data_IF_684912924848
#
_entry.id   IF_684912924848
#
_cell.length_a   1.000
_cell.length_b   1.000
_cell.length_c   1.000
_cell.angle_alpha   90.00
_cell.angle_beta   90.00
_cell.angle_gamma   90.00
#
_symmetry.space_group_name_H-M   'P 1'
#
loop_
_entity.id
_entity.type
_entity.pdbx_description
1 polymer ?
#
# COMPACT_ATOMS: atom_id res chain seq x y z
N UNK A 1 -9.40 -25.03 -0.06
CA UNK A 1 -9.72 -23.11 0.06
C UNK A 1 -10.08 -22.97 -0.80
N UNK A 2 -9.27 -22.06 -2.06
CA UNK A 2 -9.76 -21.96 -2.94
C UNK A 2 -11.01 -21.73 -3.17
N UNK A 3 -11.95 -22.67 -3.20
CA UNK A 3 -13.22 -22.96 -3.85
C UNK A 3 -13.81 -22.95 -2.86
N UNK A 4 -13.79 -22.65 -1.68
CA UNK A 4 -14.94 -21.99 -0.72
C UNK A 4 -14.87 -20.23 -0.29
N UNK A 5 -13.16 -19.72 -0.54
CA UNK A 5 -13.64 -18.16 -0.71
C UNK A 5 -14.05 -17.73 -1.99
N UNK A 6 -13.92 -18.15 -2.84
CA UNK A 6 -14.87 -17.93 -4.62
C UNK A 6 -16.26 -18.19 -4.70
N UNK A 7 -16.61 -18.17 -3.36
CA UNK A 7 -18.20 -18.53 -3.40
C UNK A 7 -18.97 -17.39 -3.36
N UNK A 8 -18.18 -16.36 -2.72
CA UNK A 8 -18.74 -14.63 -2.40
C UNK A 8 -17.43 -14.00 -3.50
N UNK A 9 -18.30 -13.14 -3.95
CA UNK A 9 -17.82 -11.95 -4.68
C UNK A 9 -17.17 -11.03 -3.64
N UNK A 10 -16.34 -10.60 -4.10
CA UNK A 10 -15.51 -9.29 -3.42
C UNK A 10 -16.17 -7.81 -3.02
N UNK A 11 -16.18 -6.99 -2.11
CA UNK A 11 -16.65 -5.88 -1.95
C UNK A 11 -16.12 -5.05 -1.36
N UNK A 12 -15.14 -4.14 -1.71
CA UNK A 12 -14.59 -3.37 -0.97
C UNK A 12 -15.11 -2.22 0.32
N UNK A 13 -14.58 -2.43 1.72
CA UNK A 13 -15.18 -2.18 3.08
C UNK A 13 -16.91 -2.12 2.92
N UNK A 14 -17.41 -3.24 2.76
CA UNK A 14 -18.77 -3.53 2.85
C UNK A 14 -18.77 -4.80 2.49
N UNK A 15 -18.27 -5.75 3.10
CA UNK A 15 -18.13 -7.02 3.32
C UNK A 15 -19.68 -7.50 4.01
N UNK A 16 -20.01 -8.23 3.89
CA UNK A 16 -21.29 -9.38 4.64
C UNK A 16 -20.79 -10.51 5.05
N UNK A 17 -19.94 -11.02 4.87
CA UNK A 17 -19.45 -11.98 5.29
C UNK A 17 -17.59 -11.85 5.71
N UNK A 18 -17.47 -12.77 6.92
CA UNK A 18 -15.82 -13.04 7.27
C UNK A 18 -15.19 -14.36 7.80
N UNK A 19 -14.16 -14.48 7.45
CA UNK A 19 -13.77 -15.85 7.46
C UNK A 19 -13.04 -15.50 8.66
N UNK A 20 -13.34 -16.72 9.80
CA UNK A 20 -11.99 -16.61 10.96
C UNK A 20 -11.78 -18.12 11.14
N UNK A 21 -10.59 -18.56 11.90
CA UNK A 21 -10.77 -19.70 12.30
C UNK A 21 -10.89 -20.01 13.86
N UNK A 22 -11.94 -21.26 13.77
CA UNK A 22 -12.03 -21.78 15.00
C UNK A 22 -10.84 -22.37 15.64
N UNK A 23 -10.09 -21.57 17.07
CA UNK A 23 -9.62 -22.55 18.05
C UNK A 23 -10.28 -23.50 18.93
N UNK A 24 -9.95 -24.61 18.77
CA UNK A 24 -11.13 -25.60 19.99
C UNK A 24 -10.58 -25.19 21.36
N UNK A 25 -10.68 -24.20 21.53
CA UNK A 25 -11.16 -23.45 23.07
C UNK A 25 -12.20 -24.41 23.90
N UNK A 26 -11.62 -25.45 24.12
CA UNK A 26 -12.97 -26.20 25.56
C UNK A 26 -13.73 -25.46 25.44
N UNK A 27 -15.28 -25.75 25.21
CA UNK A 27 -16.19 -24.88 26.09
C UNK A 27 -16.27 -25.80 28.04
N UNK A 28 -15.82 -24.40 28.73
CA UNK A 28 -16.36 -24.37 30.25
C UNK A 28 -17.18 -23.54 30.63
N UNK A 29 -18.61 -23.40 29.96
CA UNK A 29 -19.39 -23.01 30.73
C UNK A 29 -19.09 -22.87 32.44
N UNK A 30 -18.60 -21.78 33.42
CA UNK A 30 -19.37 -21.66 34.26
C UNK A 30 -19.59 -19.89 34.56
N UNK A 31 -21.05 -20.16 35.10
CA UNK A 31 -21.43 -18.28 34.69
C UNK A 31 -20.88 -17.67 35.98
N UNK A 32 -20.62 -16.63 36.21
CA UNK A 32 -20.53 -15.49 37.29
C UNK A 32 -20.43 -14.29 36.62
N UNK A 33 -21.62 -13.29 37.27
CA UNK A 33 -22.09 -12.01 36.57
C UNK A 33 -21.54 -11.10 37.89
N UNK A 34 -20.36 -10.48 37.47
CA UNK A 34 -20.51 -8.83 38.12
C UNK A 34 -19.54 -8.07 37.54
N UNK A 35 -20.41 -6.69 37.12
CA UNK A 35 -20.51 -5.44 36.88
C UNK A 35 -18.35 -4.98 37.46
N UNK A 36 -17.86 -4.23 36.19
CA UNK A 36 -17.52 -2.69 36.34
C UNK A 36 -16.22 -2.45 35.28
N UNK A 37 -16.86 -1.51 34.22
CA UNK A 37 -16.13 -0.02 34.04
C UNK A 37 -15.42 -0.22 33.32
N UNK A 38 -15.40 0.60 32.03
CA UNK A 38 -14.46 1.24 31.32
C UNK A 38 -13.00 1.15 30.87
N UNK A 39 -12.06 0.87 29.85
CA UNK A 39 -11.21 1.71 29.21
C UNK A 39 -11.24 1.54 27.55
N UNK A 40 -11.02 2.80 26.95
CA UNK A 40 -10.65 2.62 25.24
C UNK A 40 -9.50 2.20 25.14
N UNK A 41 -9.29 1.48 23.83
CA UNK A 41 -8.09 0.15 24.00
C UNK A 41 -8.25 0.09 22.18
N UNK A 42 -7.20 0.60 21.35
CA UNK A 42 -6.96 0.76 19.70
C UNK A 42 -7.03 -0.85 19.29
N UNK A 43 -7.54 -1.01 18.39
CA UNK A 43 -7.23 -1.87 17.69
C UNK A 43 -6.85 -2.35 16.73
N UNK A 44 -4.76 -2.79 16.77
CA UNK A 44 -4.03 -3.13 15.76
C UNK A 44 -4.22 -4.59 15.14
N UNK A 45 -4.59 -4.07 13.52
CA UNK A 45 -4.58 -5.20 12.85
C UNK A 45 -3.53 -5.32 12.67
N UNK A 46 -3.05 -7.10 12.88
CA UNK A 46 -1.78 -7.37 12.62
C UNK A 46 -2.06 -8.36 11.27
N UNK A 47 -1.67 -7.76 10.42
CA UNK A 47 -1.20 -8.68 9.02
C UNK A 47 0.00 -9.48 9.02
N UNK A 48 0.10 -10.88 9.29
CA UNK A 48 1.23 -11.34 8.92
C UNK A 48 1.33 -12.23 7.60
N UNK A 49 1.69 -11.65 6.77
CA UNK A 49 2.89 -12.49 6.30
C UNK A 49 2.73 -13.76 5.84
N UNK A 50 2.56 -14.05 4.53
CA UNK A 50 2.77 -15.70 3.93
C UNK A 50 3.49 -15.18 2.24
N UNK A 51 5.37 -15.07 2.36
CA UNK A 51 5.83 -15.66 1.47
C UNK A 51 6.77 -16.47 2.40
N UNK A 52 6.71 -18.03 1.39
CA UNK A 52 7.77 -18.87 0.94
C UNK A 52 6.73 -19.87 0.31
N UNK A 53 7.70 -20.60 -1.26
CA UNK A 53 7.22 -21.49 -1.34
C UNK A 53 8.51 -22.30 -0.79
N UNK A 54 8.59 -23.23 -0.46
CA UNK A 54 9.46 -24.36 0.03
C UNK A 54 8.63 -25.99 -0.21
N UNK A 55 8.69 -26.59 -1.37
CA UNK A 55 8.90 -27.93 -1.81
C UNK A 55 9.41 -29.32 -0.85
N UNK A 56 8.28 -30.21 -0.06
CA UNK A 56 8.31 -30.57 0.56
C UNK A 56 8.64 -32.03 0.12
N UNK A 57 9.68 -32.90 -0.47
CA UNK A 57 10.01 -33.67 -1.53
C UNK A 57 9.76 -35.19 -0.51
N UNK A 58 9.18 -36.10 -1.37
CA UNK A 58 8.79 -37.38 -0.84
C UNK A 58 9.60 -38.44 0.40
N UNK A 59 9.05 -38.75 0.70
CA UNK A 59 9.72 -40.30 1.95
C UNK A 59 8.99 -41.24 1.38
N UNK A 60 9.38 -42.44 0.57
CA UNK A 60 8.33 -43.31 0.41
C UNK A 60 8.79 -44.39 1.00
N UNK A 61 8.33 -45.20 2.48
CA UNK A 61 8.53 -45.87 3.29
C UNK A 61 7.77 -47.41 2.93
N UNK A 62 8.06 -47.97 2.16
CA UNK A 62 7.44 -49.02 1.50
C UNK A 62 6.79 -50.20 2.69
N UNK A 63 4.84 -50.58 1.84
CA UNK A 63 3.98 -51.39 2.73
C UNK A 63 4.71 -52.42 2.41
N UNK A 64 5.05 -53.61 3.29
CA UNK A 64 4.29 -55.63 3.34
C UNK A 64 3.40 -55.64 3.80
N UNK A 65 2.58 -56.74 3.23
CA UNK A 65 0.90 -57.09 3.38
C UNK A 65 2.21 -58.20 4.74
N UNK A 66 1.34 -57.70 6.06
CA UNK A 66 0.86 -59.02 6.71
C UNK A 66 -0.19 -58.19 7.77
N UNK A 67 -1.29 -59.25 8.07
CA UNK A 67 -2.60 -59.72 8.98
C UNK A 67 -2.44 -59.99 10.39
N UNK A 68 -2.80 -58.87 10.48
CA UNK A 68 -2.94 -59.18 12.88
C UNK A 68 -3.36 -58.04 12.92
N UNK A 69 -5.16 -58.38 13.58
CA UNK A 69 -6.62 -58.20 13.91
C UNK A 69 -5.60 -56.96 14.96
N UNK A 70 -6.32 -55.55 14.85
CA UNK A 70 -6.03 -54.62 16.59
C UNK A 70 -6.88 -53.87 16.06
N UNK A 71 -7.65 -53.37 17.59
CA UNK A 71 -8.86 -52.78 17.77
C UNK A 71 -8.82 -51.55 17.82
N UNK A 72 -9.83 -50.70 17.04
CA UNK A 72 -10.40 -49.39 17.03
C UNK A 72 -9.11 -48.55 18.10
N UNK A 73 -8.00 -47.67 17.52
CA UNK A 73 -8.07 -46.88 18.55
C UNK A 73 -8.99 -45.78 18.31
N UNK A 74 -9.74 -45.31 19.52
CA UNK A 74 -10.50 -44.24 19.56
C UNK A 74 -9.85 -43.32 20.17
N UNK A 75 -10.22 -42.05 19.44
CA UNK A 75 -9.12 -40.40 19.97
C UNK A 75 -7.75 -40.72 19.40
N UNK A 76 -7.58 -39.97 17.57
CA UNK A 76 -7.04 -38.97 16.86
C UNK A 76 -7.91 -38.17 17.20
N UNK A 77 -7.79 -37.21 17.54
CA UNK A 77 -8.24 -35.99 18.26
C UNK A 77 -7.78 -34.98 17.20
N UNK A 78 -8.28 -35.19 16.02
CA UNK A 78 -7.47 -34.39 15.16
C UNK A 78 -8.42 -32.89 15.21
N UNK A 79 -6.65 -32.14 15.97
CA UNK A 79 -7.38 -30.71 16.14
C UNK A 79 -7.61 -30.03 14.24
N UNK A 80 -8.71 -30.79 13.82
CA UNK A 80 -9.57 -30.19 12.80
C UNK A 80 -9.95 -28.41 13.08
N UNK A 81 -8.66 -27.77 12.58
CA UNK A 81 -8.75 -26.29 12.46
C UNK A 81 -9.85 -26.23 11.75
N UNK A 82 -11.31 -25.55 11.72
CA UNK A 82 -12.05 -25.22 11.07
C UNK A 82 -12.11 -24.05 10.69
N UNK A 83 -12.50 -23.97 9.46
CA UNK A 83 -12.59 -22.21 9.06
C UNK A 83 -14.14 -21.97 8.98
N UNK A 84 -14.40 -21.17 10.20
CA UNK A 84 -16.00 -20.38 9.79
C UNK A 84 -15.93 -19.14 9.01
N UNK A 85 -17.46 -18.88 8.45
CA UNK A 85 -17.48 -17.88 7.71
C UNK A 85 -19.07 -17.67 8.74
N UNK A 86 -18.57 -16.16 9.21
CA UNK A 86 -19.49 -15.31 10.03
C UNK A 86 -19.90 -14.35 9.31
N UNK A 87 -21.25 -13.95 9.16
CA UNK A 87 -22.19 -13.03 8.83
C UNK A 87 -21.38 -11.86 9.63
N UNK A 88 -20.89 -10.93 9.21
CA UNK A 88 -20.73 -9.09 9.90
C UNK A 88 -21.58 -8.06 9.75
N UNK A 89 -22.73 -8.52 8.68
CA UNK A 89 -23.72 -7.62 8.56
C UNK A 89 -24.99 -7.90 8.00
N UNK A 90 -26.25 -7.60 8.38
CA UNK A 90 -27.35 -7.85 8.45
C UNK A 90 -27.50 -7.86 6.61
N UNK A 91 -27.76 -9.00 6.09
CA UNK A 91 -28.20 -9.09 4.67
C UNK A 91 -30.40 -9.67 4.24
N UNK A 92 -30.51 -8.98 3.54
CA UNK A 92 -32.07 -9.17 3.27
C UNK A 92 -31.83 -10.24 2.27
N UNK A 93 -33.30 -10.89 2.41
CA UNK A 93 -33.49 -12.68 1.51
C UNK A 93 -33.02 -11.81 0.10
N UNK A 94 -32.25 -12.52 -0.27
CA UNK A 94 -32.43 -12.51 -1.78
C UNK A 94 -31.34 -11.47 -2.08
N UNK A 95 -30.74 -11.32 -1.67
CA UNK A 95 -30.05 -10.16 -2.01
C UNK A 95 -28.12 -10.90 -2.20
N UNK A 96 -27.10 -10.70 -3.02
CA UNK A 96 -25.80 -11.24 -3.13
C UNK A 96 -25.34 -10.59 -2.10
N UNK A 97 -24.33 -11.58 -1.00
CA UNK A 97 -23.51 -11.83 0.26
C UNK A 97 -22.40 -11.28 -0.23
N UNK A 98 -21.38 -10.40 0.09
CA UNK A 98 -20.15 -10.10 -0.10
C UNK A 98 -19.20 -11.13 0.85
N UNK A 99 -17.29 -11.15 -0.12
CA UNK A 99 -16.75 -11.17 0.85
C UNK A 99 -15.92 -9.83 1.01
N UNK A 100 -14.65 -10.39 1.74
CA UNK A 100 -13.45 -8.97 0.92
C UNK A 100 -12.17 -10.20 0.98
N UNK A 101 -11.69 -9.68 -0.11
CA UNK A 101 -10.40 -10.50 -0.66
C UNK A 101 -9.38 -9.72 -0.10
N UNK A 102 -9.29 -8.62 1.41
CA UNK A 102 -8.82 -7.14 1.82
C UNK A 102 -8.71 -6.38 1.16
N UNK A 103 -7.69 -5.40 1.61
CA UNK A 103 -7.72 -4.24 1.16
C UNK A 103 -6.49 -4.03 -0.36
N UNK A 104 -7.39 -3.98 -1.38
CA UNK A 104 -6.67 -3.93 -2.54
C UNK A 104 -6.95 -3.55 -3.20
N UNK A 105 -6.45 -1.87 -3.98
CA UNK A 105 -6.03 -1.67 -5.10
C UNK A 105 -6.93 -2.26 -6.78
N UNK A 106 -7.25 -1.29 -7.50
CA UNK A 106 -7.94 -1.85 -8.63
C UNK A 106 -6.68 -2.41 -9.55
N UNK A 107 -5.55 -1.97 -9.68
CA UNK A 107 -4.19 -2.99 -10.25
C UNK A 107 -4.21 -4.34 -9.64
N UNK A 108 -4.21 -4.14 -8.07
CA UNK A 108 -4.38 -5.66 -8.14
C UNK A 108 -5.83 -6.63 -8.26
N UNK A 109 -6.54 -6.53 -8.20
CA UNK A 109 -7.63 -6.51 -8.76
C UNK A 109 -8.10 -7.11 -9.90
N UNK A 110 -7.55 -6.21 -10.22
CA UNK A 110 -7.30 -6.55 -11.68
C UNK A 110 -6.82 -7.77 -12.69
N UNK A 111 -5.38 -7.62 -12.35
CA UNK A 111 -4.55 -8.44 -12.29
C UNK A 111 -4.66 -10.08 -11.39
N UNK A 112 -5.21 -10.07 -10.60
CA UNK A 112 -5.49 -11.63 -9.67
C UNK A 112 -6.61 -12.23 -9.94
N UNK A 113 -7.94 -10.80 -10.43
CA UNK A 113 -9.05 -11.99 -10.12
C UNK A 113 -10.61 -11.39 -11.62
N UNK A 114 -9.54 -10.31 -11.73
CA UNK A 114 -10.20 -10.00 -13.58
C UNK A 114 -10.94 -8.65 -13.66
N UNK A 115 -11.31 -7.95 -12.36
CA UNK A 115 -12.12 -6.80 -12.36
C UNK A 115 -11.68 -6.08 -11.79
N UNK A 116 -12.61 -4.18 -11.55
CA UNK A 116 -12.24 -3.59 -10.70
C UNK A 116 -13.53 -2.64 -10.35
N UNK A 117 -13.10 -2.22 -9.50
CA UNK A 117 -14.39 -1.22 -8.39
C UNK A 117 -14.39 0.16 -8.83
N UNK A 118 -15.47 0.97 -9.18
CA UNK A 118 -15.40 2.28 -8.84
C UNK A 118 -15.14 3.05 -7.77
N UNK A 119 -13.91 4.20 -7.60
CA UNK A 119 -13.86 4.64 -6.22
C UNK A 119 -13.10 4.23 -5.27
N UNK A 120 -12.29 3.04 -5.76
CA UNK A 120 -11.98 2.09 -4.50
C UNK A 120 -10.83 3.08 -3.88
N UNK A 121 -11.42 3.24 -2.54
CA UNK A 121 -10.06 3.83 -1.78
C UNK A 121 -8.30 3.27 -1.41
N UNK A 122 -8.54 1.65 -2.02
CA UNK A 122 -6.97 1.97 -1.69
C UNK A 122 -6.12 1.40 -3.20
N UNK A 123 -6.95 2.17 -4.27
CA UNK A 123 -5.99 2.78 -4.86
C UNK A 123 -4.81 3.29 -5.21
N UNK A 124 -3.68 2.90 -5.87
CA UNK A 124 -2.96 3.36 -5.81
C UNK A 124 -1.99 3.88 -7.32
N UNK A 125 -1.22 5.05 -7.34
CA UNK A 125 -0.31 5.04 -8.65
C UNK A 125 0.61 4.50 -8.52
N UNK A 126 1.70 3.84 -9.16
CA UNK A 126 3.23 3.83 -8.90
C UNK A 126 3.53 4.78 -9.74
N UNK A 127 4.94 5.19 -9.23
CA UNK A 127 6.35 6.02 -10.23
C UNK A 127 7.37 5.31 -9.99
N UNK A 128 8.03 4.81 -10.99
CA UNK A 128 8.86 4.39 -11.01
C UNK A 128 10.19 4.79 -10.64
N UNK A 129 11.39 4.20 -10.01
CA UNK A 129 12.49 5.02 -9.72
C UNK A 129 13.15 5.65 -11.01
N UNK A 130 13.16 4.61 -11.87
CA UNK A 130 13.72 5.14 -13.40
C UNK A 130 12.90 6.53 -13.73
N UNK A 131 11.90 6.64 -13.34
CA UNK A 131 10.97 7.88 -13.97
C UNK A 131 11.27 9.26 -12.89
N UNK A 132 12.03 8.68 -11.59
CA UNK A 132 12.67 9.75 -10.91
C UNK A 132 14.00 9.81 -11.34
N UNK A 133 14.73 9.31 -11.99
CA UNK A 133 16.11 9.33 -12.31
C UNK A 133 16.05 10.12 -13.48
N UNK A 134 14.99 9.87 -14.65
CA UNK A 134 15.12 10.29 -15.69
C UNK A 134 14.34 12.29 -15.53
N UNK A 135 13.64 12.24 -14.18
CA UNK A 135 13.38 13.83 -14.13
C UNK A 135 14.33 14.23 -13.38
N UNK A 136 15.48 13.85 -12.59
CA UNK A 136 17.03 14.35 -11.88
C UNK A 136 17.77 14.71 -13.03
N UNK A 137 17.68 14.01 -14.67
CA UNK A 137 18.29 13.72 -15.25
C UNK A 137 18.14 15.04 -16.56
N UNK A 138 17.02 15.69 -16.63
CA UNK A 138 16.90 16.76 -17.18
C UNK A 138 16.56 17.78 -16.29
N UNK A 139 17.50 17.91 -15.25
CA UNK A 139 17.71 19.10 -14.38
C UNK A 139 18.87 19.21 -14.15
N UNK A 140 19.73 17.98 -13.79
CA UNK A 140 20.79 17.89 -13.35
C UNK A 140 21.79 16.50 -14.00
N UNK A 141 22.86 16.60 -13.89
CA UNK A 141 24.49 15.92 -14.02
C UNK A 141 23.66 14.50 -13.88
N UNK A 142 24.12 13.48 -14.42
CA UNK A 142 23.95 11.96 -13.67
C UNK A 142 24.77 11.62 -12.80
N UNK A 143 26.21 12.35 -12.50
CA UNK A 143 26.97 11.96 -11.51
C UNK A 143 26.39 12.46 -9.93
N UNK A 144 25.89 13.91 -10.11
CA UNK A 144 24.90 14.37 -9.32
C UNK A 144 23.69 13.75 -8.92
N UNK A 145 22.77 12.82 -9.53
CA UNK A 145 21.89 11.92 -9.11
C UNK A 145 22.23 10.60 -8.98
N UNK A 146 23.06 10.21 -9.48
CA UNK A 146 23.79 9.09 -8.32
C UNK A 146 24.72 9.35 -6.89
N UNK A 147 25.27 10.10 -7.03
CA UNK A 147 25.73 10.54 -5.51
C UNK A 147 24.72 11.17 -4.72
N UNK A 148 23.13 11.30 -5.01
CA UNK A 148 22.48 11.59 -4.25
C UNK A 148 21.65 10.15 -3.84
N UNK A 149 21.58 9.33 -5.09
CA UNK A 149 20.43 8.08 -4.90
C UNK A 149 22.07 6.92 -3.73
N UNK A 150 23.14 7.27 -4.08
CA UNK A 150 23.89 6.37 -2.77
C UNK A 150 23.65 6.89 -1.67
N UNK A 151 23.43 8.20 -1.53
CA UNK A 151 23.46 8.24 0.28
C UNK A 151 21.82 7.72 0.36
N UNK A 152 20.68 8.13 0.03
CA UNK A 152 19.75 7.39 0.40
C UNK A 152 19.79 6.36 0.14
N UNK A 153 20.74 5.56 -0.26
CA UNK A 153 20.56 3.90 -0.23
C UNK A 153 21.18 3.78 1.18
N UNK A 154 22.55 4.45 1.41
CA UNK A 154 23.32 4.58 2.55
C UNK A 154 22.39 4.97 3.97
N UNK A 155 21.16 5.35 3.97
CA UNK A 155 20.65 5.83 4.74
C UNK A 155 19.68 4.54 4.78
N UNK A 156 19.80 3.88 4.27
CA UNK A 156 18.78 2.31 4.65
C UNK A 156 17.27 2.45 3.84
N UNK A 157 17.11 3.35 2.89
CA UNK A 157 15.84 3.80 2.43
C UNK A 157 16.00 3.08 1.36
N UNK A 158 14.74 2.30 0.62
CA UNK A 158 14.68 1.81 -0.80
C UNK A 158 13.16 1.77 -0.95
N UNK A 159 13.01 1.89 -2.56
CA UNK A 159 11.31 1.64 -2.73
C UNK A 159 10.55 0.37 -2.81
N UNK A 160 9.65 0.47 -3.30
CA UNK A 160 8.79 -0.94 -3.46
C UNK A 160 9.51 -1.74 -4.36
N UNK A 161 9.67 -3.10 -3.96
CA UNK A 161 10.38 -3.88 -4.84
C UNK A 161 9.19 -5.07 -5.88
N UNK A 162 9.28 -5.05 -7.29
CA UNK A 162 8.37 -5.92 -8.04
C UNK A 162 9.06 -6.08 -9.77
N UNK A 163 9.43 -7.51 -9.47
CA UNK A 163 9.76 -7.93 -11.17
C UNK A 163 11.31 -6.95 -11.49
N UNK A 164 11.98 -6.96 -10.47
CA UNK A 164 13.70 -6.07 -10.72
C UNK A 164 13.19 -4.70 -10.88
N UNK A 165 12.12 -4.33 -10.76
CA UNK A 165 11.80 -2.82 -10.63
C UNK A 165 11.39 -2.39 -9.52
N UNK A 166 12.27 -0.79 -9.09
CA UNK A 166 11.99 -0.26 -8.03
C UNK A 166 11.40 0.76 -8.32
N UNK A 167 9.58 1.03 -7.18
CA UNK A 167 8.93 1.90 -7.61
C UNK A 167 8.64 2.81 -6.39
N UNK A 168 7.77 3.79 -6.32
CA UNK A 168 6.88 4.14 -5.08
C UNK A 168 5.55 4.49 -5.28
N UNK A 169 4.83 4.34 -4.16
CA UNK A 169 3.29 4.42 -4.09
C UNK A 169 2.77 5.43 -3.72
N UNK A 170 1.41 6.24 -4.71
CA UNK A 170 0.98 7.48 -4.33
C UNK A 170 -0.29 6.84 -3.62
N UNK A 171 -0.99 7.06 -2.31
CA UNK A 171 -1.99 6.51 -2.16
C UNK A 171 -3.54 7.09 -2.89
N UNK A 172 -4.38 6.70 -2.71
CA UNK A 172 -5.74 7.14 -3.22
C UNK A 172 -5.97 8.53 -3.24
N UNK A 173 -5.65 9.38 -1.78
CA UNK A 173 -5.77 10.44 -1.48
C UNK A 173 -4.45 11.62 -2.57
N UNK A 174 -3.70 10.85 -3.20
CA UNK A 174 -2.38 11.46 -3.50
C UNK A 174 -1.48 11.85 -2.62
N UNK A 175 -1.05 11.13 -1.43
CA UNK A 175 0.11 11.08 -1.04
C UNK A 175 0.75 10.35 -1.18
N UNK A 176 2.11 10.92 -1.43
CA UNK A 176 3.74 9.97 -1.69
C UNK A 176 3.93 9.43 -0.74
N UNK A 177 4.62 8.06 -0.70
CA UNK A 177 4.91 7.42 0.11
C UNK A 177 6.37 8.60 0.80
N UNK A 178 6.82 8.24 1.66
CA UNK A 178 7.56 8.81 2.61
C UNK A 178 9.11 8.91 1.96
N UNK A 179 9.71 7.49 1.50
CA UNK A 179 11.08 7.02 0.97
C UNK A 179 11.12 8.11 -0.48
N UNK A 180 10.03 8.08 -1.16
CA UNK A 180 10.11 8.98 -2.02
C UNK A 180 10.37 10.71 -2.06
N UNK A 181 9.65 11.30 -0.77
CA UNK A 181 9.61 12.58 -0.67
C UNK A 181 10.74 12.84 0.34
N UNK A 182 11.43 11.91 1.26
CA UNK A 182 13.18 11.97 1.23
C UNK A 182 14.15 11.74 0.35
N UNK A 183 14.23 10.66 -0.76
CA UNK A 183 14.98 11.07 -1.40
C UNK A 183 14.78 12.31 -2.74
N UNK A 184 13.52 12.74 -2.77
CA UNK A 184 13.44 14.42 -3.71
C UNK A 184 13.65 15.12 -3.24
N UNK A 185 14.08 15.14 -1.70
CA UNK A 185 14.48 16.41 -0.49
C UNK A 185 16.08 15.79 -0.63
N UNK A 186 16.83 14.59 -0.39
CA UNK A 186 17.99 14.89 -0.71
C UNK A 186 18.60 15.05 -2.06
N UNK A 187 17.81 15.19 -3.60
CA UNK A 187 17.66 15.41 -4.73
C UNK A 187 18.07 17.13 -4.82
N UNK A 188 16.89 17.72 -3.97
CA UNK A 188 16.82 18.83 -4.05
C UNK A 188 17.79 19.55 -3.48
N UNK A 189 18.64 19.15 -2.21
CA UNK A 189 19.66 19.81 -1.47
C UNK A 189 20.97 20.59 -1.96
N UNK A 190 21.17 21.50 -1.75
CA UNK A 190 22.62 22.54 -2.38
C UNK A 190 23.20 21.42 -1.73
N UNK A 191 24.37 22.20 -2.20
CA UNK A 191 26.07 21.00 -2.51
C UNK A 191 26.74 21.22 -0.82
N UNK A 192 26.46 22.23 -0.31
CA UNK A 192 26.58 22.56 0.86
C UNK A 192 26.37 21.33 2.04
N UNK A 193 25.02 21.51 1.92
CA UNK A 193 23.85 20.77 2.61
C UNK A 193 24.03 19.52 2.34
N UNK A 194 24.51 19.04 1.22
CA UNK A 194 24.40 17.32 0.62
C UNK A 194 25.93 16.94 1.53
N UNK A 195 26.87 17.98 1.32
CA UNK A 195 28.14 17.31 1.86
C UNK A 195 27.99 17.18 3.75
N UNK A 196 27.12 18.37 4.15
CA UNK A 196 26.96 18.09 5.73
C UNK A 196 26.32 17.09 5.89
N UNK A 197 25.30 16.88 5.31
CA UNK A 197 24.29 15.62 5.51
C UNK A 197 25.62 14.50 5.16
N UNK A 198 26.07 13.87 4.08
CA UNK A 198 27.12 13.34 3.79
C UNK A 198 27.98 12.61 4.77
N UNK A 199 28.26 13.97 5.72
CA UNK A 199 29.82 13.93 6.46
C UNK A 199 28.77 13.27 7.55
N UNK A 200 28.07 13.68 7.61
CA UNK A 200 27.22 13.32 8.92
C UNK A 200 27.16 11.55 8.88
N UNK A 201 26.63 11.19 7.55
CA UNK A 201 25.93 9.99 7.68
C UNK A 201 27.16 9.02 8.33
N UNK A 202 28.81 9.45 7.55
CA UNK A 202 29.15 8.66 7.78
C UNK A 202 30.00 8.27 8.62
N UNK A 203 29.96 9.73 9.76
CA UNK A 203 30.74 9.69 11.34
C UNK A 203 29.74 8.89 12.13
N UNK A 204 27.87 8.66 11.73
CA UNK A 204 27.03 8.39 12.84
C UNK A 204 27.07 7.32 12.51
N UNK A 205 27.44 5.88 13.78
CA UNK A 205 27.18 4.69 13.19
C UNK A 205 25.66 4.09 13.54
N UNK A 206 24.63 4.62 14.60
CA UNK A 206 24.09 4.21 14.95
C UNK A 206 22.23 5.22 15.07
N UNK A 207 22.22 6.09 14.46
CA UNK A 207 20.64 7.14 14.44
C UNK A 207 20.62 7.81 13.39
N UNK A 208 20.49 6.93 12.35
CA UNK A 208 20.26 7.53 10.66
C UNK A 208 19.09 8.63 10.35
N UNK A 209 18.14 8.10 11.39
CA UNK A 209 16.92 8.76 10.94
C UNK A 209 16.65 9.98 11.62
N UNK A 210 18.16 10.48 13.06
CA UNK A 210 17.88 11.57 13.50
C UNK A 210 18.46 12.52 12.60
N UNK A 211 19.55 12.37 12.05
CA UNK A 211 20.42 13.04 10.86
C UNK A 211 19.42 13.90 10.27
N UNK A 212 18.76 13.08 9.43
CA UNK A 212 17.50 13.50 8.11
C UNK A 212 16.53 14.51 8.71
N UNK A 213 16.16 14.29 10.18
CA UNK A 213 15.08 15.31 10.54
C UNK A 213 15.50 16.49 11.34
N UNK A 214 17.05 16.25 11.78
CA UNK A 214 17.59 17.77 12.21
C UNK A 214 18.26 18.08 10.65
N UNK A 215 18.53 17.52 9.65
CA UNK A 215 19.02 18.12 8.27
C UNK A 215 17.77 18.77 7.60
N UNK A 216 16.45 18.05 7.66
CA UNK A 216 15.00 18.62 7.36
C UNK A 216 14.40 20.20 8.30
N UNK A 217 14.77 19.94 9.39
CA UNK A 217 14.60 21.31 10.46
C UNK A 217 15.55 22.17 10.06
N UNK A 218 17.14 22.09 9.46
CA UNK A 218 18.02 22.95 9.07
C UNK A 218 17.61 24.12 7.92
N UNK A 219 17.07 22.95 6.95
CA UNK A 219 16.38 23.35 6.01
C UNK A 219 15.24 24.47 5.60
N UNK A 220 15.06 24.91 6.54
CA UNK A 220 14.14 25.86 6.72
C UNK A 220 12.72 25.38 6.67
N UNK A 221 12.28 24.64 7.23
CA UNK A 221 11.18 24.28 7.33
C UNK A 221 10.37 23.27 6.92
N UNK A 222 10.90 22.21 7.41
CA UNK A 222 10.55 20.45 6.65
C UNK A 222 10.27 19.86 8.18
N UNK A 223 9.00 19.66 8.74
CA UNK A 223 8.68 19.06 9.91
C UNK A 223 7.98 17.64 9.69
N UNK A 224 8.26 17.27 10.17
CA UNK A 224 7.83 15.45 9.83
C UNK A 224 7.18 15.02 10.98
N UNK A 225 5.94 15.69 11.00
CA UNK A 225 4.82 15.52 12.13
C UNK A 225 3.35 15.03 11.87
N UNK A 226 2.77 14.14 12.47
CA UNK A 226 1.28 14.13 11.95
C UNK A 226 0.34 15.14 10.69
N UNK A 227 0.68 15.93 11.10
CA UNK A 227 -0.39 17.19 11.15
C UNK A 227 0.11 18.34 10.03
N UNK A 228 1.25 18.29 9.15
CA UNK A 228 1.85 19.16 8.30
C UNK A 228 3.23 19.27 8.11
N UNK A 229 3.12 18.41 6.65
CA UNK A 229 4.76 17.76 5.98
C UNK A 229 4.72 19.44 5.51
N UNK A 230 5.11 20.10 5.51
CA UNK A 230 6.34 21.55 5.19
C UNK A 230 7.30 21.26 3.86
N UNK A 231 6.48 21.18 2.74
CA UNK A 231 7.36 20.37 1.70
C UNK A 231 8.37 21.98 1.26
N UNK A 232 9.56 21.74 0.81
CA UNK A 232 10.33 22.51 0.30
C UNK A 232 9.98 22.79 -1.44
N UNK A 233 10.58 24.05 -1.81
CA UNK A 233 10.02 24.50 -3.19
C UNK A 233 10.82 23.22 -4.43
N UNK A 234 11.89 22.96 -4.28
CA UNK A 234 12.57 22.07 -4.97
C UNK A 234 11.66 20.60 -4.75
N UNK A 235 11.32 20.16 -3.86
CA UNK A 235 10.54 19.16 -3.61
C UNK A 235 8.56 18.92 -4.14
N UNK A 236 8.48 20.11 -4.10
CA UNK A 236 7.06 20.38 -4.43
C UNK A 236 7.41 20.40 -6.11
N UNK A 237 8.30 21.24 -6.55
CA UNK A 237 8.01 21.23 -7.90
C UNK A 237 8.43 19.62 -8.88
N UNK A 238 9.49 18.45 -8.09
CA UNK A 238 9.38 17.31 -8.36
C UNK A 238 8.54 16.72 -8.15
N UNK A 239 7.42 16.85 -7.47
CA UNK A 239 6.59 16.08 -7.20
C UNK A 239 5.23 16.57 -8.53
N UNK A 240 4.96 17.96 -9.15
CA UNK A 240 4.63 17.97 -10.25
C UNK A 240 4.96 17.69 -11.25
N UNK A 241 5.91 18.08 -11.65
CA UNK A 241 7.13 17.25 -12.50
C UNK A 241 6.91 15.48 -12.63
N UNK A 242 6.93 15.52 -11.72
CA UNK A 242 6.36 13.29 -12.17
C UNK A 242 5.49 13.42 -12.14
N UNK A 243 4.22 13.71 -11.70
CA UNK A 243 2.96 13.72 -12.10
C UNK A 243 2.67 13.69 -13.69
N UNK A 244 3.30 14.68 -14.03
CA UNK A 244 3.16 15.38 -15.65
C UNK A 244 3.86 14.18 -16.67
N UNK A 245 5.21 13.97 -16.18
CA UNK A 245 5.83 12.61 -16.53
C UNK A 245 5.05 11.58 -16.51
N UNK A 246 4.50 11.20 -15.49
CA UNK A 246 3.61 9.90 -15.23
C UNK A 246 2.59 10.09 -15.69
N UNK A 247 1.55 10.74 -16.05
CA UNK A 247 0.66 11.13 -16.73
C UNK A 247 0.94 11.09 -18.01
N UNK A 248 1.50 11.38 -19.01
CA UNK A 248 2.34 11.44 -20.27
C UNK A 248 2.32 9.82 -20.83
N UNK A 249 2.73 8.68 -19.85
CA UNK A 249 2.34 7.28 -20.55
C UNK A 249 1.36 7.34 -20.47
N UNK A 250 0.58 7.70 -19.93
CA UNK A 250 -1.08 7.47 -20.59
C UNK A 250 -1.21 7.43 -21.97
N UNK A 251 -0.54 8.47 -22.72
CA UNK A 251 -0.45 8.75 -24.35
C UNK A 251 -1.36 10.36 -24.00
N UNK A 252 -2.25 10.51 -25.32
CA UNK A 252 -2.43 11.93 -25.59
C UNK A 252 -4.18 12.35 -24.85
N UNK A 253 -5.30 11.39 -24.62
CA UNK A 253 -5.95 11.47 -24.41
C UNK A 253 -6.51 12.41 -23.08
N UNK A 254 -7.38 13.47 -22.95
CA UNK A 254 -7.53 13.76 -21.48
C UNK A 254 -8.06 12.88 -20.60
N UNK A 255 -8.09 13.26 -19.48
CA UNK A 255 -8.88 12.76 -18.17
C UNK A 255 -10.29 12.62 -18.42
N UNK A 256 -10.99 13.67 -19.01
CA UNK A 256 -12.13 13.90 -18.69
C UNK A 256 -12.66 13.09 -20.04
N UNK A 257 -12.44 12.99 -21.49
CA UNK A 257 -12.31 11.90 -22.38
C UNK A 257 -12.08 10.45 -21.81
N UNK A 258 -11.69 10.16 -21.16
CA UNK A 258 -11.43 8.82 -20.30
C UNK A 258 -12.37 8.21 -19.23
N UNK A 259 -12.76 9.28 -18.92
CA UNK A 259 -14.35 9.37 -18.13
C UNK A 259 -15.44 9.99 -18.68
N UNK A 260 -15.46 10.08 -20.14
CA UNK A 260 -16.51 10.13 -20.55
C UNK A 260 -16.76 8.60 -21.48
N UNK A 261 -15.28 8.27 -22.34
CA UNK A 261 -15.41 6.48 -22.97
C UNK A 261 -15.91 5.99 -21.76
N UNK A 262 -15.38 5.89 -20.19
CA UNK A 262 -15.92 4.94 -19.28
C UNK A 262 -17.27 4.84 -18.84
N UNK A 263 -17.98 6.28 -18.92
CA UNK A 263 -19.61 6.09 -18.68
C UNK A 263 -19.87 5.91 -20.23
N UNK A 264 -19.33 6.09 -21.26
CA UNK A 264 -20.13 5.22 -22.65
C UNK A 264 -20.27 3.54 -22.48
N UNK A 265 -18.88 3.02 -21.91
CA UNK A 265 -18.56 1.92 -21.73
C UNK A 265 -19.60 0.90 -21.28
N UNK A 266 -19.47 -0.49 -21.53
CA UNK A 266 -20.75 -1.30 -20.81
C UNK A 266 -19.50 -2.52 -19.84
N UNK A 267 -19.87 -2.61 -18.98
CA UNK A 267 -19.23 -3.64 -17.92
C UNK A 267 -19.19 -5.00 -18.59
N UNK A 268 -20.39 -5.22 -19.29
CA UNK A 268 -20.93 -6.58 -19.64
C UNK A 268 -20.55 -6.89 -21.23
N UNK A 269 -20.61 -5.85 -22.28
CA UNK A 269 -20.23 -5.87 -23.70
C UNK A 269 -18.98 -5.80 -23.56
N UNK A 270 -18.41 -5.07 -23.16
CA UNK A 270 -17.04 -4.34 -23.33
C UNK A 270 -16.14 -4.74 -22.14
N UNK A 271 -16.55 -5.83 -21.20
CA UNK A 271 -15.89 -5.80 -20.15
C UNK A 271 -14.21 -5.27 -20.25
N UNK A 272 -13.06 -5.80 -21.23
CA UNK A 272 -11.88 -5.74 -21.01
C UNK A 272 -11.50 -4.00 -21.39
N UNK A 273 -12.23 -3.56 -21.91
CA UNK A 273 -12.38 -1.74 -22.18
C UNK A 273 -12.94 -1.08 -20.70
N UNK A 274 -13.64 -1.81 -20.20
CA UNK A 274 -14.49 -1.03 -18.97
C UNK A 274 -13.47 -0.97 -18.15
N UNK A 275 -12.71 -2.04 -17.75
CA UNK A 275 -11.92 -2.07 -16.90
C UNK A 275 -10.46 -1.92 -16.57
N UNK A 276 -9.86 -1.34 -17.76
CA UNK A 276 -9.00 -1.04 -18.46
C UNK A 276 -8.85 0.72 -18.22
N UNK A 277 -10.28 1.17 -18.90
CA UNK A 277 -10.98 2.83 -18.60
C UNK A 277 -11.07 2.90 -17.33
N UNK A 278 -11.71 2.02 -16.11
CA UNK A 278 -11.59 2.32 -15.04
C UNK A 278 -10.15 2.52 -14.17
N UNK A 279 -9.15 1.58 -14.41
CA UNK A 279 -8.08 1.89 -13.54
C UNK A 279 -7.11 2.56 -14.25
N UNK A 280 -7.18 3.30 -15.63
CA UNK A 280 -6.86 4.03 -15.86
C UNK A 280 -7.08 5.66 -15.28
N UNK A 281 -8.60 5.54 -15.51
CA UNK A 281 -9.15 6.77 -14.69
C UNK A 281 -9.15 6.87 -13.18
N UNK A 282 -9.02 5.47 -12.43
CA UNK A 282 -8.81 5.93 -11.34
C UNK A 282 -7.23 6.89 -10.77
N UNK A 283 -6.27 5.57 -11.71
CA UNK A 283 -4.70 6.62 -11.65
C UNK A 283 -4.58 7.56 -11.59
N UNK A 284 -5.00 8.43 -12.63
CA UNK A 284 -5.01 9.96 -13.70
C UNK A 284 -5.77 10.84 -12.49
N UNK A 285 -6.61 10.00 -11.34
CA UNK A 285 -7.64 10.93 -10.38
C UNK A 285 -6.40 11.32 -9.12
N UNK A 286 -5.80 10.11 -8.79
CA UNK A 286 -4.73 10.03 -7.50
C UNK A 286 -3.40 11.12 -8.23
N UNK A 287 -3.14 11.00 -9.44
CA UNK A 287 -1.86 12.21 -10.05
C UNK A 287 -2.82 13.49 -10.24
N UNK A 288 -4.02 13.32 -10.46
CA UNK A 288 -4.61 14.94 -10.03
C UNK A 288 -4.77 15.19 -8.46
N UNK A 289 -5.06 14.36 -8.02
CA UNK A 289 -5.02 14.67 -6.10
C UNK A 289 -3.62 15.06 -5.84
N UNK A 290 -2.41 14.17 -6.10
CA UNK A 290 -0.63 14.66 -6.00
C UNK A 290 -0.50 15.98 -6.02
N UNK A 291 -1.11 16.68 -7.67
CA UNK A 291 -0.68 17.62 -7.56
C UNK A 291 -1.49 18.80 -6.77
N UNK A 292 -3.21 18.67 -6.42
CA UNK A 292 -3.38 19.18 -5.39
C UNK A 292 -2.65 19.22 -3.81
N UNK A 293 -2.39 18.20 -3.37
CA UNK A 293 -1.46 17.58 -2.39
C UNK A 293 -0.54 18.15 -2.31
N UNK A 294 0.45 18.30 -3.45
CA UNK A 294 1.45 18.90 -3.35
C UNK A 294 1.28 20.94 -2.88
N UNK A 295 0.15 21.19 -4.06
CA UNK A 295 -0.16 23.02 -3.58
C UNK A 295 -1.08 22.98 -2.80
N UNK A 296 -1.41 22.16 -2.15
CA UNK A 296 -2.71 22.50 -0.71
C UNK A 296 -1.36 22.31 0.21
N UNK A 297 -0.53 21.49 0.44
CA UNK A 297 0.70 22.02 1.58
C UNK A 297 0.84 23.76 1.72
N UNK A 298 1.04 24.02 0.82
CA UNK A 298 1.34 25.62 0.21
C UNK A 298 1.14 26.43 0.85
N UNK A 299 -1.02 26.47 0.78
CA UNK A 299 -2.17 26.87 1.13
C UNK A 299 -1.92 26.91 2.95
N UNK A 300 -1.83 26.06 3.50
CA UNK A 300 -1.68 25.62 4.29
C UNK A 300 -0.35 26.35 5.84
N UNK A 301 0.37 26.41 5.17
CA UNK A 301 1.57 27.21 5.25
C UNK A 301 1.59 28.83 5.28
N UNK A 302 1.07 29.59 4.13
CA UNK A 302 0.85 30.87 3.93
C UNK A 302 -0.99 31.22 5.24
N UNK A 303 -1.36 30.43 5.57
CA UNK A 303 -1.90 30.64 6.38
C UNK A 303 -2.11 30.67 7.94
N UNK A 304 -1.20 29.92 8.21
CA UNK A 304 -0.03 29.91 9.30
C UNK A 304 0.84 31.24 9.84
N UNK A 305 1.79 31.45 8.49
CA UNK A 305 2.29 32.49 8.45
C UNK A 305 1.94 33.99 8.68
N UNK A 306 0.46 34.20 8.53
CA UNK A 306 -0.54 35.00 8.30
C UNK A 306 -1.20 34.91 9.99
N UNK A 307 -1.18 33.99 10.58
CA UNK A 307 -1.46 34.31 12.18
C UNK A 307 -1.00 34.43 12.65
N UNK A 308 0.81 34.55 12.62
CA UNK A 308 1.92 35.26 13.37
C UNK A 308 2.36 35.85 13.47
N UNK A 309 1.41 36.84 12.51
CA UNK A 309 2.11 38.61 12.52
C UNK A 309 1.01 39.25 13.05
#
# INVERSE_FOLDING_TARGET
MVPLADLFNHKTGTEDVHFTFASSAGESEDDTENTTNCSDGELQTESSFFTDDRSISAVIGKTSLDRADFGYPQDVKENSTVLEMIIVKDVKAGVEVFNTYGLMGNAALLHRYGFTEIDNPYDIVNIDLDLVVQWSSATFSGRFTRSRLSLWRRLSYAGCVSQNSEYFEISFDGEPQIELLILLHIISLTEDAYTELNLAVSVAENSKESLIYNSLKKSNGMLLSSDGILLSKGVRRALLSLADMRESLYGLSSLDDDIEKLRNSCCIRERKLYHSLTLRVSERRILNRLRTWSAGIARRVAFSKKLKR
#
